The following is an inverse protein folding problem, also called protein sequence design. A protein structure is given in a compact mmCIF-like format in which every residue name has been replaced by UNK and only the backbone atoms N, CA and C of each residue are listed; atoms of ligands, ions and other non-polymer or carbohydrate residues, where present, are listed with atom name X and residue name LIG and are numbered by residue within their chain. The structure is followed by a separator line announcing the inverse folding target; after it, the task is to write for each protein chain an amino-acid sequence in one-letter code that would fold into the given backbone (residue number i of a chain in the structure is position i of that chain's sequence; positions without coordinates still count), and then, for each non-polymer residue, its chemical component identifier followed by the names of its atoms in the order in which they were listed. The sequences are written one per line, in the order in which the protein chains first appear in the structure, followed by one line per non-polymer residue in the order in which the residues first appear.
data_IF_175218508959
#
_entry.id   IF_175218508959
#
_cell.length_a   1.000
_cell.length_b   1.000
_cell.length_c   1.000
_cell.angle_alpha   90.00
_cell.angle_beta   90.00
_cell.angle_gamma   90.00
#
_symmetry.space_group_name_H-M   'P 1'
#
loop_
_entity.id
_entity.type
_entity.pdbx_description
1 polymer ?
#
# COMPACT_ATOMS: atom_id res chain seq x y z
N UNK A 1 19.47 -4.84 5.53
CA UNK A 1 20.32 -4.33 6.34
C UNK A 1 20.62 -5.37 6.64
N UNK A 2 22.74 -5.05 6.77
CA UNK A 2 23.44 -6.58 7.47
C UNK A 2 23.25 -6.46 9.01
N UNK A 3 23.29 -7.73 10.14
CA UNK A 3 23.21 -7.56 11.56
C UNK A 3 24.66 -6.53 12.20
N UNK A 4 24.34 -6.24 13.21
CA UNK A 4 25.25 -5.30 13.91
C UNK A 4 26.59 -6.12 13.69
N UNK A 5 27.57 -5.94 13.25
CA UNK A 5 29.16 -6.62 13.59
C UNK A 5 29.61 -6.93 14.33
N UNK A 6 29.16 -6.52 15.52
CA UNK A 6 29.16 -6.64 16.83
C UNK A 6 28.09 -6.99 17.89
N UNK A 7 27.66 -8.16 17.63
CA UNK A 7 26.62 -8.62 18.92
C UNK A 7 26.79 -8.35 20.60
N UNK A 8 28.17 -7.74 20.64
CA UNK A 8 28.32 -7.26 21.87
C UNK A 8 29.23 -8.35 22.74
N UNK A 9 30.02 -9.60 21.89
CA UNK A 9 30.13 -10.69 22.93
C UNK A 9 31.32 -10.70 21.97
N UNK A 10 32.83 -10.74 22.99
CA UNK A 10 33.90 -11.89 23.17
C UNK A 10 32.68 -12.98 24.17
N UNK A 11 32.48 -13.79 23.00
CA UNK A 11 32.75 -15.28 23.01
C UNK A 11 31.52 -15.92 24.52
N UNK A 12 30.32 -15.47 24.93
CA UNK A 12 29.38 -15.63 25.95
C UNK A 12 28.09 -14.92 25.92
N UNK A 13 27.48 -14.27 24.85
CA UNK A 13 25.81 -14.05 25.01
C UNK A 13 25.44 -14.79 24.27
N UNK A 14 24.28 -15.70 24.39
CA UNK A 14 22.79 -16.68 23.66
C UNK A 14 22.37 -15.25 23.27
N UNK A 15 22.50 -14.01 22.94
CA UNK A 15 21.36 -12.96 23.28
C UNK A 15 21.11 -13.11 21.32
N UNK A 16 20.31 -14.39 20.75
CA UNK A 16 19.55 -13.81 19.61
C UNK A 16 19.23 -12.63 19.12
N UNK A 17 19.33 -11.89 17.83
CA UNK A 17 18.06 -10.68 17.75
C UNK A 17 17.25 -11.22 17.29
N UNK A 18 15.87 -10.19 18.28
CA UNK A 18 14.53 -10.76 18.24
C UNK A 18 13.83 -10.27 16.90
N UNK A 19 13.95 -8.97 16.81
CA UNK A 19 14.18 -7.84 15.68
C UNK A 19 14.66 -6.62 15.37
N UNK A 20 14.41 -6.08 14.20
CA UNK A 20 15.00 -4.50 14.28
C UNK A 20 13.91 -3.72 13.92
N UNK A 21 14.41 -2.78 14.00
CA UNK A 21 13.52 -1.07 13.89
C UNK A 21 13.95 -0.38 13.04
N UNK A 22 13.58 0.07 11.68
CA UNK A 22 13.75 0.75 10.71
C UNK A 22 13.18 2.57 10.88
N UNK A 23 13.92 3.62 10.94
CA UNK A 23 13.03 4.64 11.03
C UNK A 23 13.80 5.88 9.83
N UNK A 24 12.69 5.84 9.49
CA UNK A 24 13.12 7.54 8.44
C UNK A 24 12.52 8.62 8.69
N UNK A 25 13.27 10.29 8.82
CA UNK A 25 13.18 10.82 9.24
C UNK A 25 12.92 12.02 7.98
N UNK A 26 12.53 12.83 7.13
CA UNK A 26 12.44 13.88 5.99
C UNK A 26 13.41 14.57 6.04
N UNK A 27 14.83 14.96 5.22
CA UNK A 27 15.63 15.16 5.60
C UNK A 27 15.39 16.97 5.51
N UNK A 28 14.76 17.18 4.28
CA UNK A 28 14.66 18.59 3.74
C UNK A 28 12.92 19.05 4.00
N UNK A 29 12.08 18.32 4.03
CA UNK A 29 10.59 18.57 3.33
C UNK A 29 9.65 19.49 4.19
N UNK A 30 9.55 20.49 4.72
CA UNK A 30 8.22 20.91 5.38
C UNK A 30 6.94 19.92 5.71
N UNK A 31 6.78 19.28 6.66
CA UNK A 31 5.34 18.79 6.39
C UNK A 31 5.24 16.99 5.86
N UNK A 32 6.70 16.89 5.63
CA UNK A 32 6.19 15.04 5.12
C UNK A 32 6.46 14.69 6.68
N UNK A 33 6.10 13.23 6.94
CA UNK A 33 5.56 12.44 7.84
C UNK A 33 7.18 11.47 8.22
N UNK A 34 8.13 11.37 9.48
CA UNK A 34 8.42 10.57 9.64
C UNK A 34 8.34 8.61 9.14
N UNK A 35 8.35 7.65 8.75
CA UNK A 35 7.96 6.70 9.02
C UNK A 35 9.11 5.38 9.72
N UNK A 36 8.46 4.55 10.25
CA UNK A 36 8.71 4.12 11.28
C UNK A 36 8.20 2.39 10.77
N UNK A 37 9.14 1.51 10.89
CA UNK A 37 8.41 -0.19 10.66
C UNK A 37 9.57 -1.11 11.65
N UNK A 38 8.87 -2.05 12.04
CA UNK A 38 9.55 -3.38 13.03
C UNK A 38 9.12 -4.36 12.25
N UNK A 39 10.27 -5.19 11.82
CA UNK A 39 10.45 -6.55 11.52
C UNK A 39 11.06 -7.48 11.59
N UNK A 40 11.17 -9.04 11.70
CA UNK A 40 12.12 -9.87 11.91
C UNK A 40 13.12 -10.39 10.97
N UNK A 41 13.14 -9.79 9.85
CA UNK A 41 13.58 -10.11 9.20
C UNK A 41 14.94 -8.89 8.54
N UNK A 42 15.61 -9.05 7.76
CA UNK A 42 16.87 -8.31 7.40
C UNK A 42 16.41 -7.17 6.47
N UNK A 43 15.42 -7.48 5.85
CA UNK A 43 14.53 -6.28 5.14
C UNK A 43 13.04 -6.12 5.69
N UNK A 44 12.63 -5.20 4.92
CA UNK A 44 11.50 -5.01 5.32
C UNK A 44 11.31 -3.37 4.50
N UNK A 45 9.57 -2.96 4.19
CA UNK A 45 9.61 -1.95 2.81
C UNK A 45 8.33 -1.12 3.88
N UNK A 46 9.06 0.21 3.43
CA UNK A 46 8.40 1.33 4.33
C UNK A 46 7.46 1.88 3.32
N UNK A 47 6.01 1.83 3.78
CA UNK A 47 4.56 2.29 3.16
C UNK A 47 4.56 4.33 3.53
N UNK A 48 4.12 4.56 2.92
CA UNK A 48 3.35 6.20 2.94
C UNK A 48 3.95 7.37 3.10
N UNK A 49 5.67 6.62 2.21
CA UNK A 49 6.48 8.12 1.96
C UNK A 49 5.92 8.92 0.77
N UNK A 50 6.52 10.28 1.39
CA UNK A 50 5.39 11.09 0.19
C UNK A 50 6.72 10.78 -0.98
N UNK A 51 5.88 11.33 -1.99
CA UNK A 51 6.48 11.35 -3.51
C UNK A 51 7.53 12.36 -3.08
N UNK A 52 8.71 12.71 -4.26
CA UNK A 52 9.82 13.30 -4.52
C UNK A 52 10.57 13.74 -3.31
N UNK A 53 10.35 13.08 -1.85
CA UNK A 53 10.98 13.46 -0.91
C UNK A 53 12.48 13.02 -0.22
N UNK A 54 13.65 13.38 -0.01
CA UNK A 54 14.58 12.89 0.39
C UNK A 54 14.30 12.72 2.33
N UNK A 55 14.62 11.42 2.20
CA UNK A 55 14.53 10.63 3.97
C UNK A 55 16.14 10.61 4.06
N UNK A 56 16.23 10.55 5.76
CA UNK A 56 17.25 10.09 6.28
C UNK A 56 17.18 8.64 6.96
N UNK A 57 17.50 7.34 6.37
CA UNK A 57 16.96 6.23 7.11
C UNK A 57 18.14 5.70 8.23
N UNK A 58 17.12 5.11 9.50
CA UNK A 58 18.60 4.44 10.04
C UNK A 58 17.87 3.56 10.65
N UNK A 59 18.79 2.31 11.02
CA UNK A 59 18.37 0.95 12.18
C UNK A 59 19.30 0.71 12.71
N UNK A 60 17.94 -0.06 13.58
CA UNK A 60 18.51 -0.66 15.04
C UNK A 60 17.91 -1.94 15.45
N UNK A 61 19.13 -2.65 15.85
CA UNK A 61 18.44 -4.42 16.39
C UNK A 61 17.98 -4.63 17.42
N UNK A 62 17.47 -5.25 18.07
CA UNK A 62 16.74 -5.37 19.49
C UNK A 62 16.85 -7.27 20.11
N UNK A 63 17.59 -7.17 21.13
CA UNK A 63 17.04 -8.53 21.25
C UNK A 63 16.69 -8.30 23.14
N UNK A 64 17.07 -9.84 23.95
CA UNK A 64 16.15 -9.78 25.09
C UNK A 64 16.57 -8.94 26.36
N UNK A 65 17.35 -7.68 26.00
CA UNK A 65 18.03 -6.86 26.46
C UNK A 65 17.50 -5.52 26.44
N UNK A 66 17.55 -5.60 25.10
CA UNK A 66 16.99 -4.22 24.76
C UNK A 66 17.71 -3.31 22.84
N UNK A 67 17.09 -2.02 22.84
CA UNK A 67 17.75 -2.13 21.56
C UNK A 67 19.31 -1.72 21.25
N UNK A 68 19.57 -2.00 20.32
CA UNK A 68 21.06 -1.45 20.10
C UNK A 68 20.83 -0.16 19.85
N UNK A 69 22.14 0.71 19.44
CA UNK A 69 22.80 2.14 19.03
C UNK A 69 22.25 1.66 17.46
N UNK A 70 21.45 3.20 16.99
CA UNK A 70 21.02 3.36 15.84
C UNK A 70 22.58 3.42 14.47
N UNK A 71 22.18 2.63 13.24
CA UNK A 71 22.84 2.49 12.14
C UNK A 71 23.59 4.06 11.97
N UNK A 72 24.19 4.08 11.08
CA UNK A 72 24.44 5.71 10.00
C UNK A 72 23.29 5.75 9.59
N UNK A 73 23.43 7.11 9.55
CA UNK A 73 21.97 7.09 8.84
C UNK A 73 22.09 7.85 7.00
N UNK A 74 21.24 6.74 6.17
CA UNK A 74 21.12 6.83 4.39
C UNK A 74 20.29 7.29 4.42
N UNK A 75 20.70 8.78 3.21
CA UNK A 75 19.90 9.81 2.46
C UNK A 75 19.31 8.74 1.26
N UNK A 76 18.13 8.88 1.19
CA UNK A 76 16.98 8.17 0.21
C UNK A 76 16.11 9.05 0.08
N UNK A 77 16.35 9.28 -1.86
CA UNK A 77 15.10 9.92 -2.42
C UNK A 77 14.14 8.94 -3.10
N UNK A 78 12.74 9.51 -2.72
CA UNK A 78 11.79 8.84 -2.78
C UNK A 78 11.40 9.22 -4.64
N UNK A 79 11.13 8.66 -5.63
CA UNK A 79 10.75 8.84 -6.86
C UNK A 79 9.24 9.62 -6.63
N UNK A 80 8.52 10.20 -7.84
CA UNK A 80 6.97 10.57 -8.06
C UNK A 80 6.44 9.61 -7.83
N UNK A 81 5.23 10.38 -7.39
CA UNK A 81 3.78 9.13 -7.62
C UNK A 81 3.88 8.76 -8.98
N UNK A 82 2.85 7.25 -8.87
CA UNK A 82 2.66 6.94 -10.06
C UNK A 82 0.77 6.37 -10.11
N UNK A 83 0.55 6.03 -10.77
CA UNK A 83 -1.08 5.37 -10.85
C UNK A 83 -0.87 4.27 -9.78
N UNK A 84 -2.38 4.44 -8.68
CA UNK A 84 -2.15 3.47 -8.30
C UNK A 84 -2.43 2.34 -8.76
N UNK A 85 -2.49 1.25 -7.67
CA UNK A 85 -2.38 -0.36 -7.95
C UNK A 85 -3.62 -0.66 -8.53
N UNK A 86 -4.21 -1.31 -9.40
CA UNK A 86 -5.27 -1.66 -9.91
C UNK A 86 -6.36 -2.56 -8.72
N UNK A 87 -7.40 -1.89 -8.70
CA UNK A 87 -8.77 -2.58 -7.84
C UNK A 87 -8.54 -3.89 -7.73
N UNK A 88 -8.84 -4.87 -6.94
CA UNK A 88 -9.27 -5.80 -7.32
C UNK A 88 -10.73 -6.23 -7.64
N UNK A 89 -10.97 -7.05 -8.60
CA UNK A 89 -11.87 -7.89 -9.13
C UNK A 89 -13.75 -7.49 -7.96
N UNK A 90 -14.27 -6.31 -8.52
CA UNK A 90 -15.42 -6.25 -7.41
C UNK A 90 -16.57 -7.74 -7.45
N UNK A 91 -17.21 -8.06 -6.53
CA UNK A 91 -18.06 -8.36 -6.21
C UNK A 91 -19.67 -8.43 -5.71
N UNK A 92 -20.08 -9.10 -6.32
CA UNK A 92 -21.66 -9.28 -6.99
C UNK A 92 -22.35 -9.94 -5.51
N UNK A 93 -23.33 -8.84 -4.83
CA UNK A 93 -23.92 -9.45 -4.25
C UNK A 93 -25.39 -9.98 -4.52
N UNK A 94 -26.02 -10.88 -3.98
CA UNK A 94 -27.18 -11.44 -3.70
C UNK A 94 -28.41 -10.47 -3.55
N UNK A 95 -29.34 -10.01 -4.30
CA UNK A 95 -30.57 -9.38 -4.04
C UNK A 95 -31.28 -9.29 -4.87
N UNK A 96 -32.75 -9.27 -4.50
CA UNK A 96 -33.83 -9.37 -5.94
C UNK A 96 -33.07 -8.84 -7.25
N UNK A 97 -34.23 -7.28 -6.93
CA UNK A 97 -33.96 -6.62 -8.52
C UNK A 97 -32.73 -5.56 -8.49
N UNK A 98 -31.96 -5.51 -7.12
CA UNK A 98 -31.32 -4.86 -7.02
C UNK A 98 -29.78 -5.45 -6.77
N UNK A 99 -28.79 -4.90 -7.19
CA UNK A 99 -27.33 -6.06 -7.20
C UNK A 99 -26.19 -5.12 -6.66
N UNK A 100 -25.83 -5.20 -5.45
CA UNK A 100 -25.01 -4.78 -4.61
C UNK A 100 -23.51 -4.89 -4.84
N UNK A 101 -22.65 -3.93 -5.87
CA UNK A 101 -21.54 -4.28 -6.27
C UNK A 101 -20.58 -4.03 -5.32
N UNK A 102 -19.58 -4.42 -5.18
CA UNK A 102 -18.65 -3.79 -3.79
C UNK A 102 -17.27 -4.13 -4.39
N UNK A 103 -16.46 -3.30 -4.11
CA UNK A 103 -15.03 -3.56 -4.48
C UNK A 103 -14.19 -3.00 -3.40
N UNK A 104 -12.91 -3.58 -3.07
CA UNK A 104 -11.82 -3.44 -2.01
C UNK A 104 -10.94 -1.87 -2.45
N UNK A 105 -10.97 -1.09 -1.38
CA UNK A 105 -9.46 -0.04 -2.40
C UNK A 105 -8.62 -0.92 -2.62
N UNK A 106 -7.88 -0.02 -3.26
CA UNK A 106 -6.38 -0.18 -4.07
C UNK A 106 -5.29 -0.10 -2.63
N UNK A 107 -4.95 -1.17 -3.19
CA UNK A 107 -3.86 -2.16 -1.93
C UNK A 107 -3.34 -0.95 -1.76
N UNK A 108 -2.02 -0.27 -2.96
CA UNK A 108 -0.80 0.80 -2.62
C UNK A 108 -1.35 1.86 -3.45
N UNK A 109 -1.65 3.30 -3.03
CA UNK A 109 -1.93 4.54 -3.56
C UNK A 109 -0.52 4.93 -4.66
N UNK A 110 0.74 3.90 -4.50
CA UNK A 110 1.99 4.57 -4.96
C UNK A 110 2.58 6.24 -4.81
N UNK A 111 1.85 6.49 -3.61
CA UNK A 111 2.65 7.87 -3.36
C UNK A 111 1.01 8.98 -3.61
N UNK A 112 0.55 8.67 -4.20
CA UNK A 112 -0.86 9.69 -4.52
C UNK A 112 -1.96 9.17 -4.43
N UNK A 113 -2.93 9.54 -3.22
CA UNK A 113 -4.17 9.20 -2.96
C UNK A 113 -5.60 8.89 -3.89
N UNK A 114 -6.20 7.30 -3.62
CA UNK A 114 -6.71 7.40 -4.65
C UNK A 114 -7.93 8.20 -4.55
N UNK A 115 -8.50 9.13 -5.62
CA UNK A 115 -9.55 10.45 -5.83
C UNK A 115 -10.78 9.69 -6.42
N UNK A 116 -11.29 8.51 -7.14
CA UNK A 116 -12.56 8.53 -6.95
C UNK A 116 -11.85 6.80 -8.32
N UNK A 117 -13.39 6.04 -8.02
CA UNK A 117 -13.01 4.66 -8.82
C UNK A 117 -14.64 4.82 -9.95
N UNK A 118 -14.32 4.40 -10.91
CA UNK A 118 -14.59 4.00 -11.99
C UNK A 118 -15.17 2.73 -12.01
N UNK A 119 -16.30 2.40 -12.52
CA UNK A 119 -17.17 0.91 -12.56
C UNK A 119 -17.94 0.99 -13.89
N UNK A 120 -17.13 -0.13 -14.60
CA UNK A 120 -17.86 -0.32 -15.73
C UNK A 120 -18.35 -1.71 -16.23
N UNK A 121 -19.21 -1.81 -16.72
CA UNK A 121 -20.15 -3.06 -17.14
C UNK A 121 -19.98 -3.30 -18.92
N UNK A 122 -19.75 -4.61 -19.42
CA UNK A 122 -19.62 -5.17 -20.59
C UNK A 122 -20.10 -6.02 -20.47
N UNK A 123 -21.61 -6.33 -21.47
CA UNK A 123 -22.10 -7.88 -21.98
C UNK A 123 -21.22 -8.71 -22.81
N UNK A 124 -21.14 -9.99 -22.66
CA UNK A 124 -20.19 -11.17 -22.89
C UNK A 124 -20.57 -11.50 -24.45
N UNK A 125 -21.43 -11.26 -24.89
CA UNK A 125 -21.28 -11.09 -26.26
C UNK A 125 -21.03 -9.91 -27.03
N UNK A 126 -20.64 -9.03 -26.91
CA UNK A 126 -20.07 -7.87 -27.71
C UNK A 126 -18.31 -8.10 -27.10
N UNK A 127 -17.74 -7.33 -27.89
CA UNK A 127 -16.04 -7.45 -27.30
C UNK A 127 -15.88 -6.76 -26.18
N UNK A 128 -15.29 -7.46 -25.77
CA UNK A 128 -14.56 -6.69 -23.92
C UNK A 128 -14.51 -5.21 -23.97
N UNK A 129 -13.80 -4.68 -25.77
CA UNK A 129 -14.01 -2.86 -25.78
C UNK A 129 -15.25 -2.24 -25.11
N UNK A 130 -16.70 -2.63 -25.88
CA UNK A 130 -17.64 -1.87 -25.47
C UNK A 130 -18.21 -2.28 -24.31
N UNK A 131 -17.57 -1.14 -23.50
CA UNK A 131 -17.79 -0.92 -21.47
C UNK A 131 -18.64 0.00 -21.56
N UNK A 132 -20.06 -0.08 -20.42
CA UNK A 132 -20.76 1.02 -20.18
C UNK A 132 -20.09 1.59 -18.78
N UNK A 133 -20.06 3.21 -18.40
CA UNK A 133 -19.52 3.26 -17.00
C UNK A 133 -20.85 3.70 -16.63
N UNK A 134 -21.05 3.06 -15.40
CA UNK A 134 -22.12 2.91 -14.43
C UNK A 134 -21.92 3.80 -12.56
N UNK A 135 -20.77 4.31 -12.62
CA UNK A 135 -20.47 4.48 -11.38
C UNK A 135 -18.73 5.55 -11.59
N UNK A 136 -19.05 6.78 -10.99
CA UNK A 136 -17.81 7.30 -11.35
C UNK A 136 -17.86 8.39 -9.76
N UNK A 137 -16.89 7.80 -8.82
CA UNK A 137 -17.19 8.50 -7.48
C UNK A 137 -15.95 7.94 -6.24
N UNK A 138 -16.07 8.01 -4.84
CA UNK A 138 -15.07 7.90 -3.95
C UNK A 138 -15.75 6.45 -3.17
N UNK A 139 -16.96 6.58 -3.70
CA UNK A 139 -17.31 4.99 -2.62
C UNK A 139 -16.87 3.57 -3.01
N UNK A 140 -16.85 2.77 -2.01
CA UNK A 140 -16.26 1.59 -2.76
C UNK A 140 -17.41 0.35 -2.40
N UNK A 141 -18.79 0.56 -3.23
CA UNK A 141 -20.22 0.03 -3.10
C UNK A 141 -20.62 0.90 -4.19
N UNK A 142 -21.62 0.23 -4.92
CA UNK A 142 -22.87 1.03 -5.84
C UNK A 142 -23.61 -0.47 -5.81
N UNK A 143 -25.30 0.51 -5.71
CA UNK A 143 -26.50 -0.35 -6.06
C UNK A 143 -26.96 -0.47 -7.55
N UNK A 144 -26.61 -1.38 -8.14
CA UNK A 144 -27.01 -1.63 -9.28
C UNK A 144 -28.19 -1.94 -9.22
N UNK A 145 -29.47 -1.12 -9.82
CA UNK A 145 -30.59 -1.00 -10.48
C UNK A 145 -30.96 -0.87 -11.83
N UNK A 146 -32.30 -1.42 -12.52
CA UNK A 146 -32.89 -1.43 -13.52
C UNK A 146 -33.17 -0.22 -14.45
N UNK A 147 -32.99 0.96 -13.81
CA UNK A 147 -32.25 2.40 -14.12
C UNK A 147 -30.74 3.24 -14.98
N UNK A 148 -30.03 1.98 -14.34
CA UNK A 148 -28.86 1.86 -14.61
C UNK A 148 -28.35 1.63 -16.10
N UNK A 149 -27.60 2.33 -16.81
CA UNK A 149 -27.51 2.25 -17.94
C UNK A 149 -26.75 0.88 -18.11
N UNK A 150 -27.64 -0.26 -18.64
CA UNK A 150 -27.29 -1.71 -19.03
C UNK A 150 -26.93 -1.46 -21.09
N UNK A 151 -26.04 -2.18 -21.19
CA UNK A 151 -25.85 -2.37 -22.17
C UNK A 151 -27.18 -3.23 -23.15
N UNK A 152 -27.62 -2.96 -24.30
CA UNK A 152 -28.70 -3.68 -24.70
C UNK A 152 -28.17 -5.04 -25.10
N UNK A 153 -29.21 -5.79 -25.21
CA UNK A 153 -29.62 -7.49 -24.59
C UNK A 153 -29.53 -7.73 -26.44
N UNK A 154 -29.09 -8.86 -26.68
CA UNK A 154 -29.08 -9.63 -27.67
C UNK A 154 -29.81 -9.74 -28.78
N UNK A 155 -30.25 -9.40 -30.02
CA UNK A 155 -31.07 -9.50 -30.81
C UNK A 155 -31.68 -10.47 -31.41
#
# INVERSE_FOLDING_TARGET
WTPPSNDGCSAHSTQAIRRYEAHCVPAHAKGAKSVTISTTSLSGTLHGLQPKVGYMCTVRAYNSVGPSHWSNATLVTTGAATSPEAPKAPTIGAGGNLRLVTWPASADDHGSPVTSYELQISNWWVSSTNTTSIFNGQATQYLLSDNDPVLPDRD
#
